data_IF_084849359767
#
_entry.id   IF_084849359767
#
_cell.length_a   1.000
_cell.length_b   1.000
_cell.length_c   1.000
_cell.angle_alpha   90.00
_cell.angle_beta   90.00
_cell.angle_gamma   90.00
#
_symmetry.space_group_name_H-M   'P 1'
#
loop_
_entity.id
_entity.type
_entity.pdbx_description
1 polymer ?
#
# COMPACT_ATOMS: atom_id res chain seq x y z
N UNK A 1 -5.71 -10.83 -10.33
CA UNK A 1 -4.61 -11.43 -10.45
C UNK A 1 -3.34 -11.84 -9.70
N UNK A 2 -2.92 -10.54 -8.83
CA UNK A 2 -1.47 -10.61 -7.99
C UNK A 2 -2.36 -11.51 -6.75
N UNK A 3 -3.66 -10.05 -6.01
CA UNK A 3 -4.82 -11.12 -5.50
C UNK A 3 -5.63 -11.89 -5.92
N UNK A 4 -5.67 -12.56 -7.19
CA UNK A 4 -6.65 -13.24 -7.68
C UNK A 4 -5.63 -14.78 -7.99
N UNK A 5 -4.55 -14.44 -7.90
CA UNK A 5 -3.45 -15.50 -7.36
C UNK A 5 -3.43 -16.10 -6.13
N UNK A 6 -3.94 -15.37 -5.35
CA UNK A 6 -3.29 -15.55 -4.35
C UNK A 6 -1.61 -15.01 -3.73
N UNK A 7 -0.76 -14.41 -4.74
CA UNK A 7 0.37 -13.87 -4.62
C UNK A 7 0.48 -12.72 -3.74
N UNK A 8 -0.51 -12.23 -3.54
CA UNK A 8 -0.51 -10.91 -2.34
C UNK A 8 -0.40 -11.80 -1.00
N UNK A 9 -1.04 -12.56 -0.86
CA UNK A 9 -1.04 -13.31 0.65
C UNK A 9 0.81 -14.08 0.81
N UNK A 10 0.64 -14.74 -0.72
CA UNK A 10 2.46 -15.02 -0.47
C UNK A 10 3.58 -14.27 -0.39
N UNK A 11 3.37 -12.94 -0.83
CA UNK A 11 4.35 -12.21 -1.02
C UNK A 11 4.27 -11.30 0.60
N UNK A 12 3.12 -11.13 1.14
CA UNK A 12 2.60 -10.98 2.92
C UNK A 12 3.50 -11.55 3.43
N UNK A 13 3.02 -12.85 3.04
CA UNK A 13 3.50 -13.92 4.13
C UNK A 13 4.74 -14.04 3.88
N UNK A 14 5.80 -14.25 3.10
CA UNK A 14 7.22 -15.12 2.68
C UNK A 14 7.59 -13.38 2.61
N UNK A 15 6.97 -12.61 2.86
CA UNK A 15 7.64 -10.79 3.05
C UNK A 15 8.58 -11.17 4.65
N UNK A 16 8.96 -12.08 5.35
CA UNK A 16 9.42 -12.12 6.14
C UNK A 16 10.45 -13.72 6.23
N UNK A 17 11.60 -13.81 5.58
CA UNK A 17 12.27 -15.19 5.37
C UNK A 17 12.39 -15.91 6.48
N UNK A 18 11.86 -15.05 7.46
CA UNK A 18 12.47 -16.26 8.90
C UNK A 18 11.73 -17.71 8.51
N UNK A 19 10.04 -17.60 8.41
CA UNK A 19 9.88 -19.19 8.12
C UNK A 19 10.17 -19.78 7.08
N UNK A 20 11.17 -19.39 5.91
CA UNK A 20 11.32 -19.72 4.86
C UNK A 20 12.98 -20.45 5.30
N UNK A 21 13.51 -20.08 5.91
CA UNK A 21 15.19 -19.80 6.47
C UNK A 21 14.79 -21.37 7.43
N UNK A 22 13.84 -21.53 8.14
CA UNK A 22 13.73 -22.31 9.10
C UNK A 22 13.05 -23.53 8.48
N UNK A 23 12.35 -24.06 7.49
CA UNK A 23 11.94 -24.71 6.77
C UNK A 23 12.91 -25.44 5.68
N UNK A 24 13.31 -24.57 5.09
CA UNK A 24 14.42 -24.84 4.45
C UNK A 24 15.73 -25.54 5.13
N UNK A 25 16.11 -24.76 6.74
CA UNK A 25 16.77 -25.74 7.27
C UNK A 25 16.62 -26.97 8.54
N UNK A 26 15.02 -27.28 8.39
CA UNK A 26 14.61 -28.91 8.73
C UNK A 26 14.82 -29.58 7.44
N UNK A 27 14.27 -28.74 6.23
CA UNK A 27 14.58 -29.82 4.81
C UNK A 27 15.74 -30.57 4.71
N UNK A 28 16.68 -29.51 4.67
CA UNK A 28 18.22 -30.07 4.72
C UNK A 28 18.39 -30.64 5.76
N UNK A 29 18.33 -30.85 7.29
CA UNK A 29 18.35 -31.51 7.96
C UNK A 29 17.79 -33.27 7.61
N UNK A 30 16.40 -33.09 7.36
CA UNK A 30 15.79 -34.16 6.65
C UNK A 30 16.56 -35.10 5.77
N UNK A 31 17.35 -34.02 4.99
CA UNK A 31 17.93 -34.50 3.77
C UNK A 31 19.40 -34.71 3.70
N UNK A 32 19.77 -34.78 4.39
CA UNK A 32 20.86 -34.57 4.97
C UNK A 32 21.75 -35.63 4.62
N UNK A 33 21.14 -36.70 4.82
CA UNK A 33 21.71 -38.37 4.35
C UNK A 33 21.24 -38.67 3.17
N UNK A 34 20.66 -37.74 2.25
CA UNK A 34 20.48 -37.90 0.62
C UNK A 34 21.82 -37.23 -0.15
N UNK A 35 21.69 -37.66 -1.39
CA UNK A 35 22.41 -36.94 -2.79
C UNK A 35 22.53 -35.75 -2.86
N UNK A 36 21.12 -34.95 -2.41
CA UNK A 36 20.56 -34.05 -2.31
C UNK A 36 20.75 -32.78 -1.36
N UNK A 37 21.78 -33.11 -0.45
CA UNK A 37 22.27 -32.65 0.98
C UNK A 37 22.59 -31.19 0.23
N UNK A 38 23.80 -31.68 -0.83
CA UNK A 38 24.37 -29.92 -1.51
C UNK A 38 23.37 -29.20 -2.14
N UNK A 39 22.84 -29.27 -2.37
CA UNK A 39 21.91 -28.63 -3.12
C UNK A 39 20.98 -27.94 -1.91
N UNK A 40 20.38 -28.75 -0.88
CA UNK A 40 19.17 -27.79 0.14
C UNK A 40 20.01 -27.01 1.30
N UNK A 41 21.89 -27.69 1.47
CA UNK A 41 22.64 -26.61 1.94
C UNK A 41 22.81 -25.44 1.03
N UNK A 42 23.17 -25.07 -0.10
CA UNK A 42 23.31 -24.11 -1.07
C UNK A 42 21.91 -23.35 -0.76
N UNK A 43 20.82 -23.89 -0.91
CA UNK A 43 19.63 -23.42 -1.06
C UNK A 43 19.34 -22.45 0.47
N UNK A 44 19.99 -22.91 1.37
CA UNK A 44 19.61 -22.71 2.67
C UNK A 44 20.27 -21.51 2.91
N UNK A 45 21.92 -21.62 2.22
CA UNK A 45 23.10 -20.55 2.47
C UNK A 45 22.48 -19.38 1.73
N UNK A 46 22.14 -19.61 0.43
CA UNK A 46 21.36 -18.58 -0.59
C UNK A 46 20.16 -17.79 0.17
N UNK A 47 18.95 -18.35 0.88
CA UNK A 47 18.07 -17.76 1.74
C UNK A 47 18.68 -16.93 2.87
N UNK A 48 19.64 -17.36 3.51
CA UNK A 48 20.28 -17.36 4.51
C UNK A 48 21.08 -15.60 4.15
N UNK A 49 21.60 -15.77 3.30
CA UNK A 49 22.78 -14.49 2.33
C UNK A 49 21.44 -13.25 2.31
N UNK A 50 20.90 -13.36 1.75
CA UNK A 50 19.42 -12.74 0.98
C UNK A 50 18.87 -12.06 2.29
N UNK A 51 18.53 -12.81 3.41
CA UNK A 51 18.20 -12.25 4.68
C UNK A 51 18.83 -11.42 5.66
N UNK A 52 20.34 -11.92 5.34
CA UNK A 52 20.86 -10.80 5.96
C UNK A 52 21.27 -9.24 5.08
N UNK A 53 21.11 -9.96 3.61
CA UNK A 53 21.09 -8.51 2.96
C UNK A 53 19.87 -7.56 3.41
N UNK A 54 18.66 -8.24 3.33
CA UNK A 54 17.67 -7.25 3.27
C UNK A 54 17.58 -6.62 4.75
N UNK A 55 18.50 -7.22 6.06
CA UNK A 55 18.21 -7.08 7.42
C UNK A 55 19.34 -5.68 7.64
N UNK A 56 20.79 -6.09 7.32
CA UNK A 56 21.62 -5.30 7.26
C UNK A 56 22.06 -4.16 6.33
N UNK A 57 21.99 -4.25 5.19
CA UNK A 57 22.22 -3.34 3.95
C UNK A 57 21.09 -2.42 3.70
N UNK A 58 21.27 -1.49 2.83
CA UNK A 58 20.69 -0.59 2.20
C UNK A 58 20.01 -1.21 1.67
N UNK A 59 19.95 -2.11 0.82
CA UNK A 59 19.07 -2.80 -0.31
C UNK A 59 17.82 -3.04 -0.56
N UNK A 60 16.75 -2.60 1.17
CA UNK A 60 15.66 -2.06 1.14
C UNK A 60 15.60 -0.70 0.72
N UNK A 61 15.97 0.37 0.99
CA UNK A 61 16.29 1.79 0.33
C UNK A 61 15.87 2.00 -0.82
N UNK A 62 16.63 1.24 -1.51
CA UNK A 62 17.41 0.98 -2.69
C UNK A 62 16.39 0.62 -3.69
N UNK A 63 15.75 -0.78 -2.73
CA UNK A 63 14.18 -1.06 -3.41
C UNK A 63 12.76 0.21 -3.77
N UNK A 64 13.17 0.55 -2.82
CA UNK A 64 12.07 1.32 -2.27
C UNK A 64 12.17 3.10 -3.14
N UNK A 65 13.75 3.29 -3.63
CA UNK A 65 13.47 4.48 -4.18
C UNK A 65 12.86 4.84 -5.13
N UNK A 66 12.19 6.40 -5.33
CA UNK A 66 10.99 6.19 -6.38
C UNK A 66 9.68 5.67 -6.58
N UNK A 67 9.43 4.53 -5.05
CA UNK A 67 8.62 4.45 -4.94
C UNK A 67 7.18 5.74 -4.43
N UNK A 68 7.94 6.39 -3.19
CA UNK A 68 7.09 7.73 -2.78
C UNK A 68 6.71 8.17 -3.85
N UNK A 69 5.48 9.36 -4.06
CA UNK A 69 5.37 10.38 -4.82
C UNK A 69 4.76 11.02 -3.98
N UNK A 70 4.85 12.15 -3.30
CA UNK A 70 4.67 13.50 -2.60
C UNK A 70 4.20 14.74 -3.72
N UNK A 71 3.22 15.04 -3.83
CA UNK A 71 3.09 16.20 -4.49
C UNK A 71 2.69 17.47 -3.82
N UNK A 72 3.35 18.45 -3.97
CA UNK A 72 3.33 19.87 -3.27
C UNK A 72 2.02 19.92 -2.75
N UNK A 73 1.50 20.58 -1.77
CA UNK A 73 0.25 20.72 -1.11
C UNK A 73 -0.84 21.44 -1.74
N UNK A 74 -2.02 21.00 -2.08
CA UNK A 74 -2.90 22.21 -3.42
C UNK A 74 -4.23 21.52 -3.11
N UNK A 75 -5.37 22.42 -2.91
CA UNK A 75 -6.82 22.54 -2.94
C UNK A 75 -6.95 21.44 -3.93
N UNK A 76 -8.10 20.23 -3.27
CA UNK A 76 -8.93 19.34 -4.55
C UNK A 76 -10.28 19.24 -4.11
N UNK A 77 -11.43 19.08 -5.12
CA UNK A 77 -12.92 18.74 -4.65
C UNK A 77 -12.65 17.42 -3.53
N UNK A 78 -11.93 16.48 -3.81
CA UNK A 78 -12.18 15.70 -2.77
C UNK A 78 -11.29 14.73 -2.18
N UNK A 79 -10.96 14.41 -0.92
CA UNK A 79 -10.03 13.27 -0.53
C UNK A 79 -10.28 12.26 -0.84
N UNK A 80 -9.52 11.06 -1.27
CA UNK A 80 -9.46 9.91 -1.71
C UNK A 80 -8.59 9.42 -0.93
N UNK A 81 -9.20 8.09 0.08
CA UNK A 81 -8.38 7.61 0.74
C UNK A 81 -8.73 5.79 0.38
N UNK A 82 -7.88 5.55 0.06
CA UNK A 82 -7.56 4.08 -0.53
C UNK A 82 -8.06 2.86 1.02
N UNK A 83 -8.57 1.65 0.63
CA UNK A 83 -8.83 0.81 1.60
C UNK A 83 -7.32 0.05 2.15
N UNK A 84 -7.51 -0.23 3.31
CA UNK A 84 -6.10 -1.26 4.15
C UNK A 84 -6.97 -1.93 4.67
N UNK A 85 -6.08 -2.79 5.51
CA UNK A 85 -6.40 -3.72 6.45
C UNK A 85 -7.31 -3.15 7.41
N UNK A 86 -8.69 -3.50 7.72
CA UNK A 86 -9.76 -3.50 9.25
C UNK A 86 -9.87 -4.86 9.41
N UNK A 87 -10.02 -5.13 10.56
CA UNK A 87 -9.91 -6.29 11.59
C UNK A 87 -11.85 -7.20 11.56
N UNK A 88 -12.31 -8.51 11.52
CA UNK A 88 -13.65 -8.92 11.57
C UNK A 88 -14.39 -8.10 12.55
N UNK A 89 -13.51 -7.23 13.62
CA UNK A 89 -14.28 -7.09 15.08
C UNK A 89 -14.43 -5.53 14.39
N UNK A 90 -14.19 -4.70 13.56
CA UNK A 90 -14.45 -4.27 12.52
C UNK A 90 -13.20 -2.71 13.67
N UNK A 91 -12.34 -3.28 14.08
CA UNK A 91 -10.77 -2.60 14.51
C UNK A 91 -10.14 -2.22 13.25
N UNK A 92 -9.95 -0.93 13.21
CA UNK A 92 -8.79 -0.52 12.00
C UNK A 92 -7.45 -0.65 12.57
N UNK A 93 -6.88 -1.25 11.61
CA UNK A 93 -5.25 -1.67 11.64
C UNK A 93 -4.58 -0.48 11.58
N UNK A 94 -3.63 -0.31 11.78
CA UNK A 94 -2.45 1.21 12.26
C UNK A 94 -1.95 2.17 11.28
N UNK A 95 -2.67 1.06 9.56
CA UNK A 95 -2.08 1.55 8.61
C UNK A 95 -3.90 2.16 7.83
N UNK A 96 -4.40 1.33 8.33
CA UNK A 96 -5.97 2.18 7.63
C UNK A 96 -6.20 3.46 8.54
N UNK A 97 -5.80 3.59 10.11
CA UNK A 97 -5.86 4.43 10.79
C UNK A 97 -5.00 5.34 10.36
N UNK A 98 -3.93 5.68 9.79
CA UNK A 98 -2.88 6.55 9.72
C UNK A 98 -3.97 7.04 8.26
N UNK A 99 -3.80 6.45 7.24
CA UNK A 99 -4.22 7.36 6.30
C UNK A 99 -5.93 7.66 6.39
N UNK A 100 -6.20 7.25 7.14
CA UNK A 100 -7.99 7.97 7.51
C UNK A 100 -7.87 9.13 8.16
N UNK A 101 -6.50 9.20 9.06
CA UNK A 101 -6.38 9.95 10.08
C UNK A 101 -5.88 11.26 9.10
N UNK A 102 -4.86 10.65 7.95
CA UNK A 102 -4.62 11.86 7.48
C UNK A 102 -5.34 12.52 6.46
N UNK A 103 -6.53 11.57 5.53
CA UNK A 103 -7.43 12.10 5.01
C UNK A 103 -8.24 13.64 5.46
N UNK A 104 -8.59 12.96 7.12
CA UNK A 104 -9.19 13.85 7.70
C UNK A 104 -8.57 15.26 8.22
N UNK A 105 -7.80 15.11 8.19
CA UNK A 105 -6.43 16.29 8.52
C UNK A 105 -6.60 17.33 7.18
N UNK A 106 -6.13 16.58 5.91
CA UNK A 106 -6.38 17.72 5.28
C UNK A 106 -7.81 18.17 4.83
N UNK A 107 -8.96 17.71 5.50
CA UNK A 107 -10.55 18.31 5.27
C UNK A 107 -10.45 18.99 6.03
N UNK A 108 -9.85 18.99 7.26
CA UNK A 108 -9.59 19.88 8.64
C UNK A 108 -8.83 21.04 7.83
N UNK A 109 -7.62 21.43 7.10
CA UNK A 109 -6.75 21.99 6.66
C UNK A 109 -7.73 22.96 5.54
N UNK A 110 -8.97 22.57 5.50
CA UNK A 110 -9.95 23.14 3.82
C UNK A 110 -8.95 22.32 2.55
N UNK A 111 -8.44 21.36 2.54
CA UNK A 111 -7.84 21.31 1.41
C UNK A 111 -8.81 21.02 0.39
N UNK A 112 -10.01 20.10 0.73
CA UNK A 112 -10.76 19.62 0.35
C UNK A 112 -12.28 19.77 0.97
N UNK A 113 -13.20 19.58 0.39
CA UNK A 113 -14.66 19.55 1.11
C UNK A 113 -15.61 18.19 1.23
N UNK A 114 -14.83 17.12 0.74
CA UNK A 114 -15.24 15.68 0.90
C UNK A 114 -14.10 15.09 1.49
N UNK A 115 -14.74 14.06 1.89
CA UNK A 115 -13.64 12.52 1.57
C UNK A 115 -14.22 11.39 0.80
N UNK A 116 -14.16 10.72 0.39
CA UNK A 116 -14.39 9.38 -0.52
C UNK A 116 -13.28 8.28 0.02
N UNK A 117 -13.93 7.35 0.66
CA UNK A 117 -13.59 5.95 1.29
C UNK A 117 -13.43 4.65 0.52
N UNK A 118 -12.65 3.86 0.04
CA UNK A 118 -12.95 2.69 -0.85
C UNK A 118 -13.15 1.69 0.39
N UNK A 119 -14.10 1.13 0.51
CA UNK A 119 -14.36 -0.30 1.45
C UNK A 119 -13.87 -1.59 0.98
N UNK A 120 -13.20 -2.58 2.05
CA UNK A 120 -12.65 -3.98 1.45
C UNK A 120 -13.97 -5.23 0.97
N UNK A 121 -13.43 -5.51 -0.43
CA UNK A 121 -14.54 -7.08 -0.08
C UNK A 121 -14.27 -7.42 0.58
N UNK A 122 -15.39 -8.24 1.46
CA UNK A 122 -15.60 -9.24 2.17
C UNK A 122 -16.30 -9.07 3.66
N UNK A 123 -16.66 -9.81 4.50
CA UNK A 123 -17.26 -9.07 5.81
C UNK A 123 -17.12 -8.35 6.87
N UNK A 124 -16.02 -7.36 6.25
CA UNK A 124 -15.82 -6.50 6.99
C UNK A 124 -16.44 -5.20 6.57
N UNK A 125 -16.50 -4.64 7.84
CA UNK A 125 -17.43 -3.43 8.14
C UNK A 125 -16.84 -1.86 6.91
N UNK A 126 -17.66 -1.17 7.12
CA UNK A 126 -17.15 0.00 6.41
C UNK A 126 -16.47 1.32 7.01
N UNK A 127 -15.43 1.29 6.42
CA UNK A 127 -14.76 2.54 6.87
C UNK A 127 -15.49 3.68 7.13
N UNK A 128 -16.46 4.50 6.50
CA UNK A 128 -17.22 5.38 6.31
C UNK A 128 -18.16 5.45 7.65
N UNK A 129 -18.77 4.53 8.41
CA UNK A 129 -18.90 4.87 9.65
C UNK A 129 -17.92 5.27 10.91
N UNK A 130 -17.06 4.89 11.16
CA UNK A 130 -15.79 4.48 11.85
C UNK A 130 -15.32 6.32 11.09
N UNK A 131 -15.21 7.12 9.71
CA UNK A 131 -14.89 8.20 9.75
C UNK A 131 -15.87 9.33 9.90
N UNK A 132 -16.84 8.80 9.98
CA UNK A 132 -18.24 10.28 10.16
C UNK A 132 -17.95 10.32 11.44
N UNK A 133 -18.19 9.47 12.35
CA UNK A 133 -18.17 9.56 14.25
C UNK A 133 -16.82 9.90 14.54
N UNK A 134 -15.67 9.74 13.28
CA UNK A 134 -14.10 10.75 13.63
C UNK A 134 -14.36 12.23 13.96
N UNK A 135 -15.01 12.38 12.30
CA UNK A 135 -15.09 13.59 12.07
C UNK A 135 -15.73 14.61 12.73
N UNK A 136 -17.52 13.85 13.20
CA UNK A 136 -18.44 14.51 14.46
C UNK A 136 -17.14 15.02 15.15
N UNK A 137 -16.60 13.74 15.85
CA UNK A 137 -16.45 13.79 16.94
C UNK A 137 -15.10 14.96 17.16
N UNK A 138 -14.39 15.37 15.94
CA UNK A 138 -13.46 16.57 15.86
C UNK A 138 -14.33 17.61 15.96
N UNK A 139 -15.70 17.91 15.46
CA UNK A 139 -16.40 18.59 14.70
C UNK A 139 -15.66 19.55 13.48
N UNK A 140 -15.50 18.65 12.82
CA UNK A 140 -15.09 18.33 11.63
C UNK A 140 -16.22 18.68 10.45
N UNK A 141 -16.26 19.54 9.44
CA UNK A 141 -17.66 19.21 9.34
C UNK A 141 -17.73 18.99 7.27
N UNK A 142 -17.91 17.98 7.08
CA UNK A 142 -17.47 17.55 5.39
C UNK A 142 -18.19 16.04 4.66
N UNK A 143 -18.32 16.25 3.96
CA UNK A 143 -19.44 14.99 3.68
C UNK A 143 -18.45 13.57 3.03
N UNK A 144 -18.86 12.67 4.10
CA UNK A 144 -17.91 11.70 3.73
C UNK A 144 -19.05 10.41 2.92
N UNK A 145 -18.28 10.10 2.04
CA UNK A 145 -19.05 9.24 0.56
C UNK A 145 -17.87 8.06 0.85
N UNK A 146 -18.49 6.95 0.17
CA UNK A 146 -17.98 5.47 0.17
C UNK A 146 -17.71 5.47 -1.69
N UNK A 147 -16.43 4.84 -2.26
CA UNK A 147 -16.67 4.45 -3.58
C UNK A 147 -16.84 2.90 -3.90
N UNK A 148 -17.63 2.26 -3.05
CA UNK A 148 -18.23 0.75 -2.87
C UNK A 148 -16.77 0.16 -2.47
N UNK A 149 -17.37 -1.66 -2.62
CA UNK A 149 -16.45 -2.34 -2.11
C UNK A 149 -15.19 -3.07 -3.58
N UNK A 150 -14.28 -2.54 -3.04
CA UNK A 150 -13.02 -3.07 -4.66
C UNK A 150 -12.14 -4.07 -3.90
N UNK A 151 -11.67 -5.04 -4.46
CA UNK A 151 -10.48 -5.64 -4.64
C UNK A 151 -9.37 -5.29 -4.86
N UNK A 152 -9.27 -4.54 -5.60
CA UNK A 152 -8.01 -4.42 -6.17
C UNK A 152 -7.69 -2.55 -6.39
N UNK A 153 -6.16 -1.98 -6.57
CA UNK A 153 -6.18 -0.36 -6.75
C UNK A 153 -7.04 0.18 -8.08
N UNK A 154 -6.86 -0.83 -9.03
CA UNK A 154 -7.39 -0.44 -10.29
C UNK A 154 -9.07 -0.69 -10.04
N UNK A 155 -9.61 -1.50 -9.17
CA UNK A 155 -11.10 -1.37 -8.94
C UNK A 155 -11.44 -0.51 -8.22
N UNK A 156 -10.88 0.41 -7.36
CA UNK A 156 -11.03 1.44 -7.22
C UNK A 156 -10.71 2.71 -7.69
N UNK A 157 -9.61 2.74 -8.49
CA UNK A 157 -9.32 4.23 -9.14
C UNK A 157 -10.77 4.18 -10.38
N UNK A 158 -11.03 3.06 -10.54
CA UNK A 158 -12.27 3.02 -12.14
C UNK A 158 -13.52 3.38 -10.96
N UNK A 159 -13.99 3.26 -9.00
CA UNK A 159 -15.09 3.44 -8.54
C UNK A 159 -15.04 4.96 -8.71
N UNK A 160 -13.65 5.15 -7.93
CA UNK A 160 -13.65 6.70 -7.79
C UNK A 160 -13.69 7.33 -8.91
N UNK A 161 -13.54 6.90 -9.96
CA UNK A 161 -13.78 7.94 -11.47
C UNK A 161 -15.43 8.34 -11.73
N UNK A 162 -16.24 6.91 -11.42
CA UNK A 162 -17.41 6.99 -12.20
C UNK A 162 -18.02 7.71 -10.39
N UNK A 163 -17.90 7.88 -8.82
CA UNK A 163 -18.04 8.80 -8.51
C UNK A 163 -17.72 10.41 -8.70
N UNK A 164 -16.34 10.61 -8.86
CA UNK A 164 -16.17 11.92 -9.77
C UNK A 164 -17.01 12.57 -10.90
N UNK A 165 -16.89 11.62 -11.73
CA UNK A 165 -17.90 12.21 -12.76
C UNK A 165 -19.54 12.32 -12.00
N UNK A 166 -20.02 11.65 -11.45
CA UNK A 166 -21.22 12.06 -10.78
C UNK A 166 -21.75 13.11 -9.89
N UNK A 167 -20.03 13.45 -9.21
CA UNK A 167 -20.40 14.56 -8.62
C UNK A 167 -19.83 15.66 -9.08
N UNK A 168 -19.22 15.82 -10.45
CA UNK A 168 -18.70 16.69 -11.38
C UNK A 168 -17.17 16.99 -10.80
N UNK A 169 -16.64 16.02 -10.16
CA UNK A 169 -15.31 16.71 -9.26
C UNK A 169 -14.08 16.10 -10.55
N UNK A 170 -13.21 16.76 -10.68
CA UNK A 170 -11.91 16.92 -11.54
C UNK A 170 -10.52 16.36 -11.05
N UNK A 171 -10.75 17.31 -9.43
CA UNK A 171 -9.13 17.15 -8.79
C UNK A 171 -9.02 16.13 -7.47
N UNK A 172 -8.15 14.89 -7.00
CA UNK A 172 -8.31 14.80 -6.19
C UNK A 172 -7.12 14.33 -5.30
N UNK A 173 -7.10 14.67 -3.89
CA UNK A 173 -5.77 14.43 -3.14
C UNK A 173 -6.03 12.79 -3.13
N UNK A 174 -5.01 12.45 -3.02
CA UNK A 174 -4.90 10.98 -2.95
C UNK A 174 -4.30 10.05 -2.31
N UNK A 175 -4.69 9.55 -0.80
CA UNK A 175 -4.19 9.24 0.65
C UNK A 175 -4.03 8.15 0.34
N UNK A 176 -2.88 7.52 0.87
CA UNK A 176 -2.18 6.07 0.58
C UNK A 176 -1.21 5.89 1.35
N UNK A 177 -0.92 4.84 1.82
CA UNK A 177 0.94 4.09 2.20
C UNK A 177 1.98 5.00 1.33
N UNK A 178 3.27 5.13 1.88
CA UNK A 178 4.32 5.99 1.39
C UNK A 178 4.73 5.30 -0.06
N UNK A 179 5.09 3.84 0.20
CA UNK A 179 5.42 3.05 -1.22
C UNK A 179 4.14 2.76 -2.46
N UNK A 180 3.10 2.74 -1.99
CA UNK A 180 1.55 2.62 -2.23
C UNK A 180 1.73 3.51 -3.37
N UNK A 181 2.23 5.08 -2.94
CA UNK A 181 1.72 6.11 -3.38
C UNK A 181 1.81 6.42 -5.17
N UNK A 182 2.94 6.10 -5.94
CA UNK A 182 3.59 6.21 -7.32
C UNK A 182 2.45 5.21 -7.92
N UNK A 183 1.90 3.75 -7.50
CA UNK A 183 0.86 3.22 -7.87
C UNK A 183 -0.20 3.61 -8.01
N UNK A 184 -0.80 3.91 -7.28
CA UNK A 184 -2.46 4.26 -6.65
C UNK A 184 -2.50 5.29 -7.11
N UNK A 185 -1.62 6.64 -7.19
CA UNK A 185 -1.88 8.10 -8.23
C UNK A 185 -1.94 8.11 -9.61
N UNK A 186 -0.73 6.63 -10.00
CA UNK A 186 -0.94 6.80 -11.61
C UNK A 186 -2.00 6.04 -12.58
N UNK A 187 -2.52 5.19 -11.08
CA UNK A 187 -4.19 4.45 -11.51
C UNK A 187 -5.26 5.31 -12.07
N UNK A 188 -5.31 6.17 -11.08
CA UNK A 188 -5.96 7.10 -10.63
C UNK A 188 -6.36 8.30 -11.84
N UNK A 189 -5.14 8.38 -12.00
CA UNK A 189 -4.55 9.63 -13.12
C UNK A 189 -4.76 8.98 -14.18
N UNK A 190 -4.73 7.50 -14.69
CA UNK A 190 -4.80 6.75 -15.82
C UNK A 190 -6.58 6.92 -15.93
N UNK A 191 -7.41 7.04 -15.04
CA UNK A 191 -8.60 7.39 -15.31
C UNK A 191 -9.13 9.22 -15.87
N UNK A 192 -8.33 9.54 -15.93
CA UNK A 192 -8.49 11.17 -16.40
C UNK A 192 -8.57 11.99 -15.30
N UNK A 193 -8.23 12.40 -13.87
CA UNK A 193 -8.61 12.75 -13.01
C UNK A 193 -7.01 13.13 -12.84
N UNK A 194 -7.25 14.43 -12.26
CA UNK A 194 -6.04 15.46 -11.90
C UNK A 194 -5.80 15.12 -10.43
N UNK A 195 -4.61 14.44 -10.69
CA UNK A 195 -4.37 13.98 -8.94
C UNK A 195 -3.42 14.57 -8.18
N UNK A 196 -3.43 14.95 -6.97
CA UNK A 196 -2.11 15.29 -5.76
C UNK A 196 -1.83 14.47 -4.78
N UNK A 197 -1.04 13.99 -4.88
CA UNK A 197 -0.43 12.43 -4.31
C UNK A 197 -0.01 13.02 -2.61
N UNK A 198 -0.70 12.77 -1.43
CA UNK A 198 -0.73 12.73 -0.42
C UNK A 198 -0.22 11.47 0.51
N UNK A 199 0.77 11.41 0.54
CA UNK A 199 1.54 9.75 1.77
C UNK A 199 0.85 9.74 3.01
N UNK A 200 0.07 9.14 3.63
CA UNK A 200 -0.09 9.16 5.17
C UNK A 200 1.77 8.92 5.40
N UNK A 201 1.38 9.49 6.78
CA UNK A 201 2.25 9.58 7.93
C UNK A 201 2.66 7.93 8.56
N UNK A 202 3.72 7.12 7.85
CA UNK A 202 3.88 5.83 8.53
C UNK A 202 5.67 5.47 8.81
N UNK A 203 5.67 5.75 10.46
CA UNK A 203 6.95 5.33 11.15
C UNK A 203 7.48 4.16 10.40
N UNK A 204 6.80 2.70 9.70
CA UNK A 204 7.75 1.97 9.44
C UNK A 204 8.14 2.46 7.81
N UNK A 205 7.99 3.02 7.50
CA UNK A 205 8.34 3.31 5.84
C UNK A 205 9.26 4.97 5.84
N UNK A 206 9.46 5.29 7.12
CA UNK A 206 10.75 6.38 7.29
C UNK A 206 11.86 6.00 6.87
N UNK A 207 12.70 7.13 6.30
CA UNK A 207 13.89 6.79 6.32
C UNK A 207 14.84 6.13 8.00
N UNK A 208 14.26 6.94 8.55
CA UNK A 208 15.07 7.11 9.96
C UNK A 208 14.58 5.32 10.72
N UNK A 209 13.42 4.97 10.51
CA UNK A 209 12.90 4.09 10.83
C UNK A 209 13.44 2.82 9.96
N UNK A 210 14.21 3.00 8.76
CA UNK A 210 14.64 1.73 8.23
C UNK A 210 16.23 1.34 8.73
N UNK A 211 17.05 2.50 9.85
CA UNK A 211 17.89 1.98 10.60
C UNK A 211 18.11 0.94 11.10
N UNK A 212 16.74 0.23 11.50
CA UNK A 212 16.93 -0.83 12.41
C UNK A 212 15.77 -2.26 10.93
N UNK A 213 16.74 -3.29 11.61
CA UNK A 213 16.45 -4.33 10.99
C UNK A 213 15.44 -5.12 10.47
N UNK A 214 14.36 -4.70 11.84
CA UNK A 214 12.82 -5.43 11.37
C UNK A 214 12.18 -4.32 10.93
N UNK A 215 12.09 -3.22 10.74
CA UNK A 215 12.09 -1.94 9.71
C UNK A 215 12.15 -2.46 8.79
N UNK A 216 13.24 -2.78 8.03
CA UNK A 216 13.61 -3.02 6.29
C UNK A 216 13.68 -3.96 6.19
N UNK A 217 13.01 -4.86 7.18
CA UNK A 217 12.25 -6.33 6.83
C UNK A 217 10.59 -6.29 6.33
N UNK A 218 9.94 -5.12 7.14
CA UNK A 218 8.98 -4.94 6.79
C UNK A 218 8.93 -4.15 5.17
N UNK A 219 9.60 -3.10 5.30
CA UNK A 219 9.79 -2.56 4.03
C UNK A 219 10.32 -2.80 2.88
N UNK A 220 11.24 -4.19 3.32
CA UNK A 220 11.48 -4.61 2.05
C UNK A 220 10.34 -5.46 1.33
N UNK A 221 9.23 -6.12 2.39
CA UNK A 221 8.07 -6.53 1.45
C UNK A 221 7.27 -5.67 1.32
N UNK A 222 6.62 -4.60 1.86
CA UNK A 222 6.03 -3.52 1.27
C UNK A 222 6.21 -2.94 -0.20
N UNK A 223 8.06 -2.76 -0.22
CA UNK A 223 8.39 -1.93 -1.80
C UNK A 223 8.60 -3.19 -2.54
N UNK A 224 8.69 -4.61 -2.34
CA UNK A 224 8.84 -5.38 -3.24
C UNK A 224 6.99 -5.58 -3.91
N UNK A 225 6.34 -5.47 -3.22
CA UNK A 225 5.31 -5.56 -3.46
C UNK A 225 4.47 -5.06 -4.74
N UNK A 226 4.76 -3.42 -4.12
CA UNK A 226 4.56 -1.90 -4.95
C UNK A 226 5.51 -2.32 -6.12
N UNK A 227 6.61 -2.80 -6.44
CA UNK A 227 7.69 -3.14 -7.47
C UNK A 227 6.75 -3.71 -8.40
N UNK A 228 6.68 -4.97 -7.76
CA UNK A 228 5.55 -5.79 -8.87
C UNK A 228 4.55 -5.38 -8.96
N UNK A 229 3.76 -4.78 -8.51
CA UNK A 229 2.51 -4.22 -8.76
C UNK A 229 2.30 -2.86 -9.82
N UNK A 230 3.74 -2.32 -9.84
CA UNK A 230 3.90 -1.17 -10.71
C UNK A 230 4.37 -1.90 -12.24
N UNK A 231 5.12 -3.01 -12.08
CA UNK A 231 5.21 -4.08 -13.44
C UNK A 231 3.90 -4.51 -13.88
N UNK A 232 3.31 -5.25 -12.88
CA UNK A 232 2.20 -5.63 -14.06
C UNK A 232 0.95 -4.81 -14.01
N UNK A 233 0.98 -3.70 -13.56
CA UNK A 233 0.00 -2.40 -14.05
C UNK A 233 0.59 -2.21 -15.48
N UNK A 234 1.85 -1.64 -15.09
CA UNK A 234 2.17 -0.87 -16.99
C UNK A 234 2.35 -1.78 -17.52
N UNK A 235 2.28 -3.29 -17.26
CA UNK A 235 2.01 -4.18 -18.70
C UNK A 235 0.88 -4.21 -19.41
N UNK A 236 -0.17 -4.38 -18.26
CA UNK A 236 -1.31 -4.08 -18.79
C UNK A 236 -1.78 -2.99 -18.85
N UNK A 237 -1.32 -1.35 -19.19
CA UNK A 237 -1.88 -0.20 -19.19
C UNK A 237 -2.46 0.55 -18.53
N UNK A 238 -2.67 -0.05 -17.27
CA UNK A 238 -3.27 0.93 -16.05
C UNK A 238 -2.47 1.68 -15.49
N UNK A 239 -1.85 2.01 -15.71
CA UNK A 239 -0.99 3.48 -15.49
C UNK A 239 -1.14 4.41 -16.53
N UNK A 240 -1.30 5.80 -15.61
CA UNK A 240 -0.83 7.11 -16.57
C UNK A 240 0.57 7.14 -17.43
N UNK A 241 0.85 7.24 -18.64
CA UNK A 241 2.47 7.84 -18.89
C UNK A 241 2.64 8.53 -17.31
N UNK A 242 4.30 8.25 -17.16
CA UNK A 242 4.95 8.72 -16.34
C UNK A 242 5.14 10.25 -16.43
N UNK A 243 4.77 11.39 -16.18
CA UNK A 243 4.94 12.55 -16.48
C UNK A 243 6.60 12.76 -15.45
N UNK A 244 7.43 12.03 -15.86
CA UNK A 244 8.45 12.74 -15.41
C UNK A 244 9.06 13.91 -15.97
N UNK A 245 9.48 14.40 -14.84
CA UNK A 245 9.79 15.55 -14.51
C UNK A 245 9.77 16.93 -16.06
N UNK A 246 9.36 18.01 -15.25
CA UNK A 246 9.22 19.07 -16.27
C UNK A 246 9.83 20.03 -14.52
#
# INVERSE_FOLDING_TARGET
>A
MIEDLGLASVVSYWGDPGPLVVICALACALLWTTQLRRLTGLAVATLGIVWLLIAFTPLTSWLADGLVRRDPPSAADVVFVHASSIYPTGELSSTAMSRILHGVELVAEHQASAVALSDLKGPYPSYVGATKAMMENLGIAAEVQTVGTNLNTREEALSLARLCNERGWKRVLVVTSPYHTRRACAAVEHEGLSVVCSPSAETNFDIKGLARSDGRRRAFSAALHERIGLFVYGWRGWLAPSTAGS
#
